data_IF_988708153737
#
_entry.id   IF_988708153737
#
_cell.length_a   1.000
_cell.length_b   1.000
_cell.length_c   1.000
_cell.angle_alpha   90.00
_cell.angle_beta   90.00
_cell.angle_gamma   90.00
#
_symmetry.space_group_name_H-M   'P 1'
#
loop_
_entity.id
_entity.type
_entity.pdbx_description
1 polymer ?
#
# COMPACT_ATOMS: atom_id res chain seq x y z
N UNK A 1 -27.89 -9.87 -4.11
CA UNK A 1 -26.34 -10.15 -4.47
C UNK A 1 -26.81 -8.94 -3.35
N UNK A 2 -25.71 -9.45 -2.55
CA UNK A 2 -25.08 -8.25 -1.51
C UNK A 2 -23.97 -7.39 -2.27
N UNK A 3 -23.65 -6.45 -2.26
CA UNK A 3 -22.59 -5.59 -3.10
C UNK A 3 -21.14 -5.82 -2.72
N UNK A 4 -19.94 -6.16 -3.51
CA UNK A 4 -18.73 -6.62 -2.68
C UNK A 4 -18.39 -5.44 -2.02
N UNK A 5 -17.05 -6.28 -0.66
CA UNK A 5 -16.33 -5.38 0.16
C UNK A 5 -15.09 -5.24 -1.03
N UNK A 6 -14.50 -4.15 -1.26
CA UNK A 6 -13.30 -3.86 -1.68
C UNK A 6 -12.28 -3.48 -0.52
N UNK A 7 -11.50 -4.09 -0.72
CA UNK A 7 -10.06 -3.44 0.35
C UNK A 7 -9.27 -2.32 -0.77
N UNK A 8 -8.25 -1.37 0.01
CA UNK A 8 -7.73 -0.79 -0.83
C UNK A 8 -6.61 -0.59 0.19
N UNK A 9 -5.18 -1.43 -0.35
CA UNK A 9 -4.18 -0.80 0.86
C UNK A 9 -3.32 -0.46 0.11
N UNK A 10 -2.86 0.49 1.21
CA UNK A 10 -1.43 1.67 0.45
C UNK A 10 -0.52 1.07 1.82
N UNK A 11 0.99 1.18 0.25
CA UNK A 11 2.12 0.25 0.75
C UNK A 11 2.81 1.05 0.14
N UNK A 12 3.99 1.12 1.26
CA UNK A 12 4.20 1.36 2.39
C UNK A 12 4.12 2.90 2.62
N UNK A 13 4.35 2.53 4.58
CA UNK A 13 3.93 4.27 5.18
C UNK A 13 5.19 4.18 5.58
N UNK A 14 6.46 4.22 5.06
CA UNK A 14 7.59 5.02 5.79
C UNK A 14 7.70 6.31 6.06
N UNK A 15 7.88 6.54 7.00
CA UNK A 15 8.49 8.28 7.69
C UNK A 15 8.86 8.12 8.68
N UNK A 16 10.31 8.99 8.23
CA UNK A 16 11.68 8.89 9.10
C UNK A 16 12.66 8.35 8.65
N UNK A 17 12.53 7.24 7.69
CA UNK A 17 13.50 6.41 7.43
C UNK A 17 15.18 6.32 7.21
N UNK A 18 15.64 8.40 6.95
CA UNK A 18 16.41 8.14 7.09
C UNK A 18 16.97 9.24 8.53
N UNK A 19 18.03 8.74 8.69
CA UNK A 19 18.23 9.64 10.20
C UNK A 19 18.63 11.28 9.83
N UNK A 20 18.89 11.49 8.75
CA UNK A 20 19.51 12.73 8.38
C UNK A 20 18.27 13.92 7.73
N UNK A 21 16.66 12.73 7.77
CA UNK A 21 15.32 13.88 7.22
C UNK A 21 14.54 13.21 7.74
N UNK A 22 14.06 13.81 8.72
CA UNK A 22 12.91 13.31 9.30
C UNK A 22 11.63 13.94 8.51
N UNK A 23 10.10 12.72 8.68
CA UNK A 23 9.16 13.50 7.57
C UNK A 23 9.10 12.17 6.74
N UNK A 24 8.42 12.77 5.36
CA UNK A 24 7.89 12.07 4.50
C UNK A 24 9.09 12.04 3.66
N UNK A 25 10.23 11.07 3.49
CA UNK A 25 11.20 11.18 2.56
C UNK A 25 11.24 9.89 1.73
N UNK A 26 10.91 8.61 1.68
CA UNK A 26 10.66 7.79 0.34
C UNK A 26 9.35 6.55 1.04
N UNK A 27 8.87 6.05 -0.03
CA UNK A 27 7.81 5.12 0.33
C UNK A 27 6.50 4.99 1.47
N UNK A 28 6.27 6.41 1.34
CA UNK A 28 5.41 6.49 1.55
C UNK A 28 3.75 7.23 0.79
N UNK A 29 4.20 6.97 -0.59
CA UNK A 29 3.34 7.50 -1.63
C UNK A 29 2.06 6.55 -1.57
N UNK A 30 2.37 4.97 -1.45
CA UNK A 30 1.06 4.40 -1.35
C UNK A 30 -0.09 4.64 0.18
N UNK A 31 0.58 4.73 1.14
CA UNK A 31 0.11 5.45 2.47
C UNK A 31 -1.13 6.80 2.32
N UNK A 32 -0.23 7.56 1.33
CA UNK A 32 -0.60 9.06 0.98
C UNK A 32 -2.03 8.31 0.21
N UNK A 33 -1.79 7.78 -1.13
CA UNK A 33 -2.66 7.66 -1.93
C UNK A 33 -4.12 6.87 -1.04
N UNK A 34 -4.06 6.04 -0.57
CA UNK A 34 -4.85 5.32 0.09
C UNK A 34 -5.76 6.49 1.02
N UNK A 35 -5.02 7.41 1.86
CA UNK A 35 -5.41 8.06 3.04
C UNK A 35 -6.40 9.09 2.22
N UNK A 36 -5.37 9.68 0.82
CA UNK A 36 -6.57 10.45 0.12
C UNK A 36 -7.55 9.96 -0.60
N UNK A 37 -7.55 8.39 -1.11
CA UNK A 37 -9.22 8.02 -1.14
C UNK A 37 -9.70 7.68 -0.05
N UNK A 38 -9.23 7.90 0.72
CA UNK A 38 -10.60 7.47 1.96
C UNK A 38 -10.79 9.28 2.61
N UNK A 39 -10.66 10.06 2.14
CA UNK A 39 -10.47 10.77 2.91
C UNK A 39 -11.86 11.58 1.18
N UNK A 40 -11.52 11.21 0.15
CA UNK A 40 -12.28 11.54 -0.91
C UNK A 40 -13.67 10.80 -1.02
N UNK A 41 -14.08 9.47 -0.61
CA UNK A 41 -14.75 8.89 -0.40
C UNK A 41 -15.63 9.42 0.86
N UNK A 42 -15.46 9.59 1.92
CA UNK A 42 -15.71 10.50 2.79
C UNK A 42 -16.50 11.54 2.39
N UNK A 43 -15.98 12.79 1.42
CA UNK A 43 -16.30 13.81 1.05
C UNK A 43 -17.20 13.23 0.44
N UNK A 44 -17.45 12.17 -0.94
CA UNK A 44 -18.76 12.19 -1.82
C UNK A 44 -19.59 11.36 -0.82
N UNK A 45 -19.75 10.51 0.17
CA UNK A 45 -20.71 10.58 1.05
C UNK A 45 -21.41 11.39 2.03
N UNK A 46 -21.03 12.26 2.33
CA UNK A 46 -21.56 13.97 2.57
C UNK A 46 -21.99 14.82 1.77
N UNK A 47 -21.53 14.37 0.32
CA UNK A 47 -22.14 15.25 -0.70
C UNK A 47 -23.54 14.14 -1.31
N UNK A 48 -24.11 13.09 -0.67
CA UNK A 48 -25.05 12.08 -1.11
C UNK A 48 -24.66 10.80 -1.66
N UNK A 49 -23.19 10.91 -2.07
CA UNK A 49 -23.05 10.34 -3.44
C UNK A 49 -22.40 8.83 -2.44
N UNK A 50 -23.44 7.88 -2.83
CA UNK A 50 -23.13 6.24 -1.68
C UNK A 50 -22.82 5.34 -3.12
N UNK A 51 -21.82 4.81 -2.57
CA UNK A 51 -21.24 3.06 -3.19
C UNK A 51 -22.18 2.36 -2.89
N UNK A 52 -22.10 1.32 -3.72
CA UNK A 52 -23.92 0.48 -3.18
C UNK A 52 -22.68 -0.75 -2.50
N UNK A 53 -21.49 -0.87 -2.35
CA UNK A 53 -20.93 -1.81 -1.28
C UNK A 53 -19.72 -1.03 -0.46
N UNK A 54 -19.09 -2.01 0.48
CA UNK A 54 -17.94 -1.31 1.24
C UNK A 54 -16.90 -1.45 1.19
N UNK A 55 -16.29 -0.06 1.08
CA UNK A 55 -14.24 -0.45 1.04
C UNK A 55 -14.01 -0.31 2.12
N UNK A 56 -12.99 -1.05 2.14
CA UNK A 56 -11.80 -0.91 3.64
C UNK A 56 -10.71 -0.33 3.26
N UNK A 57 -10.45 0.41 4.10
CA UNK A 57 -8.99 0.99 3.73
C UNK A 57 -7.89 0.88 4.44
N UNK A 58 -6.54 0.05 4.14
CA UNK A 58 -5.71 -0.17 5.12
C UNK A 58 -4.44 0.78 4.52
N UNK A 59 -3.66 1.02 5.91
CA UNK A 59 -2.06 1.30 5.30
C UNK A 59 -1.33 1.56 6.85
N UNK A 60 -0.06 0.93 6.76
CA UNK A 60 0.44 1.35 8.06
C UNK A 60 1.50 2.13 7.57
N UNK A 61 1.65 2.99 8.73
CA UNK A 61 2.88 4.16 9.07
C UNK A 61 3.97 3.23 9.97
N UNK A 62 5.43 3.43 9.31
CA UNK A 62 6.74 3.06 10.27
C UNK A 62 7.19 4.63 10.11
N UNK A 63 7.30 5.47 11.79
CA UNK A 63 7.87 6.71 11.92
C UNK A 63 9.56 6.36 11.95
N UNK A 64 9.79 5.31 11.97
CA UNK A 64 11.62 5.37 12.40
C UNK A 64 11.98 3.41 11.36
N UNK A 65 11.63 4.09 10.57
CA UNK A 65 11.81 2.57 9.52
C UNK A 65 13.22 2.24 9.19
N UNK A 66 13.74 1.29 9.26
CA UNK A 66 15.03 0.73 9.20
C UNK A 66 15.63 1.22 7.92
N UNK A 67 16.84 1.57 7.92
CA UNK A 67 17.54 1.69 6.77
C UNK A 67 18.79 0.42 6.00
N UNK A 68 18.77 0.35 5.00
CA UNK A 68 20.31 -0.46 4.37
C UNK A 68 21.02 0.40 4.02
N UNK A 69 22.12 0.13 3.77
CA UNK A 69 23.46 0.80 2.76
C UNK A 69 22.86 0.64 1.78
N UNK A 70 23.28 1.67 0.37
CA UNK A 70 22.18 1.58 -0.69
C UNK A 70 22.98 3.09 -1.37
N UNK A 71 23.16 2.92 -2.83
CA UNK A 71 23.65 4.15 -3.41
C UNK A 71 22.77 4.54 -4.11
N UNK A 72 22.48 5.85 -4.54
CA UNK A 72 23.20 7.14 -4.29
C UNK A 72 22.25 7.50 -2.71
N UNK A 73 21.35 6.32 -2.25
CA UNK A 73 20.73 7.30 -0.69
C UNK A 73 20.18 5.66 -0.11
N UNK A 74 20.47 5.67 0.98
CA UNK A 74 19.95 4.47 2.11
C UNK A 74 18.75 3.93 1.52
N UNK A 75 18.82 2.04 1.48
CA UNK A 75 16.91 1.85 1.13
C UNK A 75 16.59 1.56 2.55
N UNK A 76 14.84 2.30 1.86
CA UNK A 76 14.17 1.76 3.21
C UNK A 76 13.53 0.00 3.29
N UNK A 77 13.75 -0.05 4.41
CA UNK A 77 14.13 -1.87 4.95
C UNK A 77 12.61 -1.93 5.75
N UNK A 78 11.87 -3.09 6.31
CA UNK A 78 10.54 -3.00 6.84
C UNK A 78 10.87 -3.82 8.32
N UNK A 79 10.54 -2.91 9.76
CA UNK A 79 11.23 -4.36 10.47
C UNK A 79 10.42 -4.88 11.01
N UNK A 80 9.00 -5.45 10.12
CA UNK A 80 8.62 -6.62 10.21
C UNK A 80 8.34 -7.10 8.55
N UNK A 81 8.34 -8.64 9.03
CA UNK A 81 8.23 -8.87 7.61
C UNK A 81 6.70 -8.94 7.26
N UNK A 82 7.16 -9.17 5.51
CA UNK A 82 5.63 -9.15 4.83
C UNK A 82 4.47 -9.82 5.15
N UNK A 83 4.48 -10.92 5.43
CA UNK A 83 3.76 -11.87 6.03
C UNK A 83 2.61 -10.98 6.81
N UNK A 84 3.37 -10.79 7.76
CA UNK A 84 2.81 -10.17 9.29
C UNK A 84 1.93 -8.81 8.82
N UNK A 85 2.27 -8.31 8.06
CA UNK A 85 2.05 -6.96 7.33
C UNK A 85 0.96 -7.16 6.49
N UNK A 86 0.78 -8.19 5.77
CA UNK A 86 -0.73 -8.65 5.20
C UNK A 86 -1.53 -9.56 5.84
N UNK A 87 -1.18 -9.93 6.70
CA UNK A 87 -1.76 -10.89 7.96
C UNK A 87 -3.44 -9.79 8.66
N UNK A 88 -2.55 -8.38 9.08
CA UNK A 88 -2.91 -7.32 9.39
C UNK A 88 -3.96 -6.19 8.50
N UNK A 89 -3.49 -6.69 7.29
CA UNK A 89 -3.97 -5.62 6.41
C UNK A 89 -5.07 -6.13 5.55
N UNK A 90 -5.26 -7.60 5.64
CA UNK A 90 -6.42 -8.34 4.44
C UNK A 90 -7.03 -8.92 5.53
N UNK A 91 -8.20 -8.73 5.42
CA UNK A 91 -8.63 -9.37 6.11
C UNK A 91 -10.06 -10.05 5.62
N UNK A 92 -10.96 -11.26 5.83
CA UNK A 92 -11.55 -12.52 5.45
C UNK A 92 -12.87 -11.56 4.52
N UNK A 93 -13.22 -10.69 5.14
CA UNK A 93 -14.49 -9.56 4.28
C UNK A 93 -14.19 -9.02 3.07
N UNK A 94 -12.88 -9.12 2.57
CA UNK A 94 -13.00 -8.70 1.16
C UNK A 94 -12.87 -9.23 0.13
N UNK A 95 -13.75 -9.16 -1.26
CA UNK A 95 -13.84 -9.84 -2.25
C UNK A 95 -12.98 -9.47 -3.30
N UNK A 96 -11.90 -8.36 -3.14
CA UNK A 96 -11.51 -7.63 -4.01
C UNK A 96 -10.40 -6.97 -3.27
N UNK A 97 -9.22 -6.88 -3.61
CA UNK A 97 -7.84 -6.00 -3.09
C UNK A 97 -7.41 -4.78 -4.34
N UNK A 98 -7.12 -3.76 -4.01
CA UNK A 98 -6.50 -2.56 -4.68
C UNK A 98 -5.39 -2.81 -3.97
N UNK A 99 -4.36 -3.08 -4.50
CA UNK A 99 -2.61 -2.76 -4.01
C UNK A 99 -2.40 -1.22 -4.33
N UNK A 100 -2.14 -0.25 -3.93
CA UNK A 100 -1.30 1.04 -3.94
C UNK A 100 0.68 0.81 -3.76
N UNK A 101 1.33 0.86 -4.02
CA UNK A 101 2.74 1.34 -4.17
C UNK A 101 3.54 2.27 -5.36
N UNK A 102 5.10 2.21 -4.47
CA UNK A 102 5.76 2.86 -5.53
C UNK A 102 6.76 1.94 -6.12
N UNK A 103 6.89 2.07 -7.63
CA UNK A 103 7.42 0.91 -8.24
C UNK A 103 8.59 1.64 -9.12
N UNK A 104 9.95 0.90 -9.25
CA UNK A 104 10.79 1.52 -10.17
C UNK A 104 10.07 0.94 -11.26
N UNK A 105 9.28 0.18 -11.99
CA UNK A 105 8.73 -0.56 -12.88
C UNK A 105 9.39 -1.67 -13.60
N UNK A 106 8.72 -2.64 -14.24
CA UNK A 106 8.76 -4.10 -14.43
C UNK A 106 8.92 -4.28 -16.01
N UNK A 107 9.32 -5.74 -15.84
CA UNK A 107 9.25 -5.90 -17.13
C UNK A 107 7.90 -5.47 -18.42
N UNK A 108 7.33 -5.67 -18.10
CA UNK A 108 5.54 -5.27 -18.30
C UNK A 108 5.33 -3.53 -18.53
N UNK A 109 5.52 -3.26 -17.13
CA UNK A 109 5.09 -1.57 -16.72
C UNK A 109 6.79 -0.77 -16.41
N UNK A 110 7.35 -0.09 -17.26
CA UNK A 110 8.40 0.60 -17.39
C UNK A 110 8.22 1.80 -17.16
N UNK A 111 7.78 2.03 -16.36
CA UNK A 111 7.61 3.52 -15.47
C UNK A 111 8.25 3.53 -14.04
N UNK A 112 9.02 4.81 -13.72
CA UNK A 112 8.55 4.69 -12.74
C UNK A 112 7.86 5.48 -11.88
N UNK A 113 7.37 5.60 -10.67
CA UNK A 113 6.02 6.11 -10.41
C UNK A 113 4.86 5.26 -8.78
N UNK A 114 3.99 5.73 -8.82
CA UNK A 114 2.84 4.92 -8.24
C UNK A 114 2.23 3.72 -9.26
N UNK A 115 2.28 2.47 -8.49
CA UNK A 115 1.89 1.55 -9.22
C UNK A 115 0.48 1.10 -8.43
N UNK A 116 -0.72 0.76 -9.19
CA UNK A 116 -2.07 0.21 -8.72
C UNK A 116 -2.12 -1.24 -9.25
N UNK A 117 -2.58 -1.60 -8.63
CA UNK A 117 -2.51 -3.42 -9.15
C UNK A 117 -3.93 -3.74 -8.59
N UNK A 118 -4.52 -4.69 -9.38
CA UNK A 118 -5.94 -5.37 -8.47
C UNK A 118 -4.93 -6.89 -8.07
N UNK A 119 -5.00 -7.20 -6.79
CA UNK A 119 -5.24 -8.54 -6.29
C UNK A 119 -6.62 -9.33 -6.02
N UNK A 120 -6.29 -10.81 -5.96
CA UNK A 120 -6.98 -11.46 -5.67
C UNK A 120 -6.03 -11.88 -4.44
N UNK A 121 -7.54 -12.41 -3.31
CA UNK A 121 -6.83 -13.17 -2.37
C UNK A 121 -5.97 -14.14 -1.75
N UNK A 122 -5.38 -14.67 -3.08
CA UNK A 122 -4.62 -16.16 -3.34
C UNK A 122 -3.33 -15.23 -3.93
N UNK A 123 -3.52 -14.28 -4.62
CA UNK A 123 -2.33 -13.95 -5.52
C UNK A 123 -1.51 -12.94 -4.70
N UNK A 124 -2.48 -12.05 -3.90
CA UNK A 124 -1.91 -11.14 -2.99
C UNK A 124 -0.84 -12.01 -1.92
N UNK A 125 -1.31 -12.85 -1.69
CA UNK A 125 -0.05 -13.96 -0.48
C UNK A 125 0.93 -14.61 -1.30
N UNK A 126 0.70 -14.74 -2.79
CA UNK A 126 1.53 -15.78 -3.42
C UNK A 126 2.63 -14.78 -4.27
N UNK A 127 1.83 -13.60 -4.11
CA UNK A 127 3.71 -12.77 -4.85
C UNK A 127 4.47 -11.72 -4.13
N UNK A 128 3.89 -12.00 -2.78
CA UNK A 128 4.42 -11.03 -1.72
C UNK A 128 5.59 -11.96 -1.21
N UNK A 129 5.46 -13.17 -1.58
CA UNK A 129 6.52 -14.62 -1.04
C UNK A 129 7.61 -15.06 -2.29
N UNK A 130 7.28 -14.32 -3.78
CA UNK A 130 8.54 -15.10 -4.47
C UNK A 130 8.93 -13.69 -4.99
N UNK A 131 9.98 -13.58 -3.97
CA UNK A 131 11.52 -12.67 -4.75
C UNK A 131 11.11 -11.12 -4.75
N UNK A 132 11.06 -10.65 -3.64
CA UNK A 132 11.32 -8.71 -3.55
C UNK A 132 11.14 -8.14 -4.80
N UNK A 133 10.39 -8.77 -5.25
CA UNK A 133 9.75 -8.09 -6.73
C UNK A 133 8.05 -7.14 -6.48
N UNK A 134 8.50 -6.15 -6.44
CA UNK A 134 6.54 -5.19 -6.16
C UNK A 134 5.87 -6.30 -6.37
N UNK A 135 5.00 -5.86 -5.71
CA UNK A 135 3.39 -6.20 -6.20
C UNK A 135 2.71 -5.54 -7.48
#
# INVERSE_FOLDING_TARGET
MDAPTIGLLGRLGGLGARPEVTGFVSDGDGALAALSAAAKLLDMQKNGDYLEGDVIISTHICPDAPTRPHEPVPFMDSPVEMAQVNAEEVSDELDAIVSMDTTKGNRIINHRGIAVSNCNRTRCCRVCNRNHTVC
#
